data_IF_460077538475
#
_entry.id   IF_460077538475
#
_cell.length_a   1.000
_cell.length_b   1.000
_cell.length_c   1.000
_cell.angle_alpha   90.00
_cell.angle_beta   90.00
_cell.angle_gamma   90.00
#
_symmetry.space_group_name_H-M   'P 1'
#
loop_
_entity.id
_entity.type
_entity.pdbx_description
1 polymer ?
#
# COMPACT_ATOMS: atom_id res chain seq x y z
N UNK A 1 -25.38 45.67 8.90
CA UNK A 1 -24.76 44.72 9.35
C UNK A 1 -24.09 44.45 10.72
N UNK A 2 -23.61 43.86 11.46
CA UNK A 2 -23.07 43.34 12.44
C UNK A 2 -21.74 42.98 11.67
N UNK A 3 -20.32 43.91 12.54
CA UNK A 3 -19.08 44.00 11.68
C UNK A 3 -18.65 42.58 11.75
N UNK A 4 -19.33 41.58 12.70
CA UNK A 4 -18.78 39.93 12.42
C UNK A 4 -19.39 39.87 11.16
N UNK A 5 -20.62 40.04 10.71
CA UNK A 5 -20.94 39.38 9.47
C UNK A 5 -20.52 40.05 8.71
N UNK A 6 -19.83 41.21 8.48
CA UNK A 6 -18.72 41.96 7.17
C UNK A 6 -17.35 40.75 7.13
N UNK A 7 -16.89 40.70 8.30
CA UNK A 7 -15.94 39.80 8.61
C UNK A 7 -15.80 38.73 7.95
N UNK A 8 -17.34 38.10 8.32
CA UNK A 8 -17.09 36.23 7.82
C UNK A 8 -17.55 36.40 6.12
N UNK A 9 -18.24 37.40 5.63
CA UNK A 9 -18.11 38.08 4.37
C UNK A 9 -17.15 37.68 3.49
N UNK A 10 -16.04 38.71 4.52
CA UNK A 10 -14.71 38.96 3.88
C UNK A 10 -13.90 37.44 4.05
N UNK A 11 -14.31 36.61 5.09
CA UNK A 11 -13.16 35.04 4.97
C UNK A 11 -13.76 34.39 3.79
N UNK A 12 -15.33 34.76 3.46
CA UNK A 12 -16.14 33.34 2.46
C UNK A 12 -15.55 33.87 1.33
N UNK A 13 -15.26 35.79 0.51
CA UNK A 13 -14.51 35.83 -0.02
C UNK A 13 -13.26 35.02 -0.73
N UNK A 14 -12.53 34.74 0.41
CA UNK A 14 -11.09 34.37 0.57
C UNK A 14 -11.24 32.77 -0.09
N UNK A 15 -11.99 32.13 0.83
CA UNK A 15 -12.66 30.66 0.56
C UNK A 15 -12.87 30.37 -0.52
N UNK A 16 -13.67 31.01 -1.33
CA UNK A 16 -14.14 30.82 -3.05
C UNK A 16 -12.91 30.86 -3.78
N UNK A 17 -12.06 32.15 -3.65
CA UNK A 17 -10.92 32.24 -4.17
C UNK A 17 -9.62 30.86 -3.88
N UNK A 18 -9.79 30.25 -2.58
CA UNK A 18 -8.81 29.27 -2.38
C UNK A 18 -9.32 28.02 -3.03
N UNK A 19 -10.65 27.57 -3.11
CA UNK A 19 -11.53 26.65 -3.88
C UNK A 19 -11.45 26.76 -5.15
N UNK A 20 -10.84 27.75 -5.91
CA UNK A 20 -10.60 27.82 -7.31
C UNK A 20 -9.58 27.57 -7.62
N UNK A 21 -8.64 28.27 -6.63
CA UNK A 21 -7.24 28.12 -6.92
C UNK A 21 -6.92 26.35 -6.51
N UNK A 22 -7.68 25.50 -5.57
CA UNK A 22 -7.45 24.23 -5.47
C UNK A 22 -7.57 23.39 -6.76
N UNK A 23 -9.21 23.90 -7.47
CA UNK A 23 -9.14 23.08 -8.94
C UNK A 23 -8.50 23.28 -9.68
N UNK A 24 -7.73 24.25 -10.19
CA UNK A 24 -7.13 25.01 -11.00
C UNK A 24 -5.53 23.86 -10.87
N UNK A 25 -5.06 23.63 -9.72
CA UNK A 25 -3.88 23.37 -9.38
C UNK A 25 -3.88 21.53 -9.04
N UNK A 26 -5.12 20.92 -8.86
CA UNK A 26 -5.39 19.74 -9.37
C UNK A 26 -5.73 19.30 -10.75
N UNK A 27 -6.31 19.98 -11.84
CA UNK A 27 -6.00 20.01 -12.96
C UNK A 27 -4.68 19.95 -13.31
N UNK A 28 -4.04 20.72 -12.94
CA UNK A 28 -2.10 20.48 -13.03
C UNK A 28 -1.62 19.41 -12.32
N UNK A 29 -2.51 18.91 -11.66
CA UNK A 29 -1.51 17.48 -11.08
C UNK A 29 -2.16 16.32 -12.16
N UNK A 30 -3.16 16.56 -12.66
CA UNK A 30 -3.73 15.37 -13.89
C UNK A 30 -3.07 16.01 -15.19
N UNK A 31 -2.63 16.68 -15.74
CA UNK A 31 -1.51 16.98 -16.87
C UNK A 31 -0.28 16.67 -16.29
N UNK A 32 0.57 16.67 -15.01
CA UNK A 32 1.70 16.00 -14.46
C UNK A 32 1.56 14.14 -14.84
N UNK A 33 0.51 14.17 -14.34
CA UNK A 33 0.37 12.67 -14.22
C UNK A 33 0.84 12.00 -15.84
N UNK A 34 -0.08 12.53 -16.97
CA UNK A 34 -0.43 12.37 -18.44
C UNK A 34 1.13 12.50 -18.49
N UNK A 35 1.81 13.72 -18.56
CA UNK A 35 3.50 13.68 -18.80
C UNK A 35 4.29 12.37 -18.79
N UNK A 36 3.77 12.44 -17.17
CA UNK A 36 4.55 11.54 -16.44
C UNK A 36 4.82 10.03 -17.26
N UNK A 37 3.42 9.87 -17.19
CA UNK A 37 3.08 8.04 -17.83
C UNK A 37 3.79 8.05 -19.39
N UNK A 38 3.42 9.04 -20.10
CA UNK A 38 3.66 9.42 -21.90
C UNK A 38 5.53 9.63 -21.88
N UNK A 39 6.40 10.07 -20.60
CA UNK A 39 7.70 10.07 -20.63
C UNK A 39 8.45 8.93 -19.42
N UNK A 40 8.02 8.02 -19.31
CA UNK A 40 8.47 6.81 -18.12
C UNK A 40 9.20 7.70 -17.18
N UNK A 41 9.12 9.17 -16.52
CA UNK A 41 9.38 9.87 -15.55
C UNK A 41 8.81 9.16 -14.19
N UNK A 42 9.35 8.74 -13.19
CA UNK A 42 9.24 8.08 -12.05
C UNK A 42 7.52 9.41 -11.07
N UNK A 43 6.53 8.75 -10.96
CA UNK A 43 5.69 9.81 -10.78
C UNK A 43 6.02 9.97 -9.14
N UNK A 44 6.17 9.25 -8.11
CA UNK A 44 6.24 9.90 -6.93
C UNK A 44 7.93 10.28 -6.61
N UNK A 45 8.17 11.54 -6.82
CA UNK A 45 9.82 11.88 -6.29
C UNK A 45 9.89 12.63 -4.67
N UNK A 46 9.60 12.48 -4.37
CA UNK A 46 10.01 12.73 -2.65
C UNK A 46 11.13 13.89 -2.70
N UNK A 47 12.05 13.69 -3.28
CA UNK A 47 12.80 15.19 -3.33
C UNK A 47 12.50 16.37 -4.12
N UNK A 48 11.54 16.14 -4.45
CA UNK A 48 11.11 17.45 -5.26
C UNK A 48 9.49 17.99 -4.24
N UNK A 49 8.92 17.40 -3.35
CA UNK A 49 8.40 17.43 -2.49
C UNK A 49 8.88 18.60 -1.65
N UNK A 50 10.22 17.81 -0.95
CA UNK A 50 10.85 18.77 -0.02
C UNK A 50 11.26 19.81 -0.84
N UNK A 51 11.76 20.19 -1.85
CA UNK A 51 12.00 21.33 -2.50
C UNK A 51 10.93 22.01 -2.60
N UNK A 52 9.55 21.81 -2.80
CA UNK A 52 8.53 22.38 -3.20
C UNK A 52 8.04 22.85 -1.57
N UNK A 53 8.27 22.44 -0.35
CA UNK A 53 7.77 22.23 1.21
C UNK A 53 9.06 23.37 1.42
N UNK A 54 10.71 23.28 1.44
CA UNK A 54 11.39 24.50 1.65
C UNK A 54 11.38 25.60 1.28
N UNK A 55 11.13 25.68 -0.30
CA UNK A 55 10.23 26.84 -1.20
C UNK A 55 9.21 27.52 -0.57
N UNK A 56 8.09 27.23 -0.19
CA UNK A 56 7.23 27.23 0.36
C UNK A 56 6.99 28.31 2.02
N UNK A 57 8.29 27.48 3.09
CA UNK A 57 8.56 28.13 4.20
C UNK A 57 9.63 29.23 4.19
N UNK A 58 10.04 29.00 2.24
CA UNK A 58 10.89 30.30 2.03
C UNK A 58 10.02 31.74 1.80
N UNK A 59 9.18 31.37 1.49
CA UNK A 59 7.85 32.55 0.43
C UNK A 59 7.21 33.45 1.96
N UNK A 60 7.02 32.45 2.64
CA UNK A 60 5.95 32.78 4.41
C UNK A 60 7.07 33.31 4.91
N UNK A 61 8.53 33.51 5.21
CA UNK A 61 9.56 34.47 5.92
C UNK A 61 8.72 34.31 7.08
N UNK A 62 8.70 36.13 8.07
CA UNK A 62 8.83 35.86 9.44
C UNK A 62 6.51 35.82 9.50
N UNK A 63 5.68 35.71 8.48
CA UNK A 63 4.41 35.05 8.83
C UNK A 63 4.04 35.13 10.21
N UNK A 64 2.90 35.69 10.47
CA UNK A 64 2.75 35.29 11.99
C UNK A 64 2.16 33.83 11.56
N UNK A 65 1.29 33.26 10.94
CA UNK A 65 0.60 32.17 10.58
C UNK A 65 1.49 30.89 9.48
N UNK A 66 2.67 31.00 9.63
CA UNK A 66 3.54 30.25 9.17
C UNK A 66 3.08 28.81 9.27
N UNK A 67 3.10 28.28 10.74
CA UNK A 67 3.12 27.09 11.17
C UNK A 67 1.55 26.53 10.26
N UNK A 68 0.65 27.42 10.92
CA UNK A 68 -0.90 26.84 10.30
C UNK A 68 -0.74 26.51 8.94
N UNK A 69 -0.49 28.15 7.97
CA UNK A 69 -0.29 27.67 6.68
C UNK A 69 0.77 26.57 5.78
N UNK A 70 1.78 26.04 6.70
CA UNK A 70 2.38 25.28 6.08
C UNK A 70 1.95 23.80 6.32
N UNK A 71 1.31 23.72 7.37
CA UNK A 71 0.07 22.43 8.01
C UNK A 71 -1.02 22.42 6.80
N UNK A 72 -1.55 22.61 6.45
CA UNK A 72 -2.23 23.20 5.25
C UNK A 72 -1.83 22.51 3.72
N UNK A 73 -0.26 23.19 3.61
CA UNK A 73 0.22 22.69 2.35
C UNK A 73 1.06 21.64 2.81
N UNK A 74 0.97 20.69 4.04
CA UNK A 74 1.50 19.50 3.80
C UNK A 74 0.04 18.49 3.04
N UNK A 75 -1.24 19.51 3.78
CA UNK A 75 -2.09 18.42 3.49
C UNK A 75 -2.90 18.45 2.16
N UNK A 76 -2.30 19.91 1.72
CA UNK A 76 -2.41 19.92 -0.43
C UNK A 76 -1.56 18.96 -1.12
N UNK A 77 -0.25 18.87 -0.76
CA UNK A 77 0.73 17.59 -0.90
C UNK A 77 0.19 16.39 -0.56
N UNK A 78 -0.28 16.00 0.36
CA UNK A 78 -0.97 14.67 0.60
C UNK A 78 -1.76 14.58 -0.49
N UNK A 79 -2.93 15.36 -0.44
CA UNK A 79 -3.62 14.85 -1.82
C UNK A 79 -3.55 14.70 -2.92
N UNK A 80 -2.58 15.81 -3.66
CA UNK A 80 -2.16 15.53 -4.71
C UNK A 80 -1.19 14.32 -5.42
N UNK A 81 -0.63 13.38 -4.14
CA UNK A 81 -0.40 12.21 -3.86
C UNK A 81 -1.09 11.28 -4.35
N UNK A 82 -2.59 11.46 -3.40
CA UNK A 82 -3.46 10.87 -3.61
C UNK A 82 -4.23 10.74 -5.18
N UNK A 83 -4.21 12.08 -5.59
CA UNK A 83 -4.69 11.89 -6.88
C UNK A 83 -3.92 11.20 -8.07
N UNK A 84 -2.81 11.36 -7.41
CA UNK A 84 -1.72 10.70 -8.76
C UNK A 84 -1.79 9.18 -8.68
N UNK A 85 -1.53 8.47 -7.16
CA UNK A 85 -2.24 6.89 -6.92
C UNK A 85 -3.34 6.72 -7.48
N UNK A 86 -4.56 7.36 -7.54
CA UNK A 86 -5.95 7.19 -8.28
C UNK A 86 -5.79 6.96 -9.69
N UNK A 87 -4.46 7.61 -10.10
CA UNK A 87 -4.85 7.71 -11.35
C UNK A 87 -3.97 6.66 -12.01
N UNK A 88 -2.74 6.06 -11.11
CA UNK A 88 -1.77 4.66 -11.36
C UNK A 88 -2.68 3.22 -11.28
N UNK A 89 -3.42 3.27 -9.76
CA UNK A 89 -3.67 2.07 -9.28
C UNK A 89 -5.07 2.49 -9.15
N UNK A 90 -6.20 1.68 -9.78
CA UNK A 90 -7.69 1.87 -9.73
C UNK A 90 -8.42 0.64 -9.22
N UNK A 91 -7.37 0.27 -8.49
CA UNK A 91 -7.59 -1.72 -8.00
C UNK A 91 -6.71 -1.79 -7.10
N UNK A 92 -6.62 -2.65 -5.99
CA UNK A 92 -6.32 -3.19 -5.01
C UNK A 92 -4.79 -3.73 -5.44
N UNK A 93 -3.63 -3.37 -4.34
CA UNK A 93 -2.44 -4.47 -4.45
C UNK A 93 -2.18 -5.22 -3.27
N UNK A 94 -2.17 -6.61 -3.51
CA UNK A 94 -2.33 -7.43 -3.01
C UNK A 94 -0.80 -8.01 -2.53
N UNK A 95 -0.62 -8.19 -1.67
CA UNK A 95 1.11 -8.64 -0.74
C UNK A 95 0.66 -9.94 -0.17
N UNK A 96 1.63 -10.61 -1.43
CA UNK A 96 1.69 -11.83 -0.87
C UNK A 96 3.36 -12.86 -0.88
N UNK A 97 3.16 -13.75 -0.04
CA UNK A 97 4.73 -13.93 0.30
C UNK A 97 4.91 -15.04 1.36
N UNK A 98 5.98 -15.20 1.91
CA UNK A 98 5.88 -16.15 3.19
C UNK A 98 6.14 -15.55 3.96
N UNK A 99 5.87 -15.90 5.45
CA UNK A 99 6.21 -15.30 6.90
C UNK A 99 7.58 -14.59 7.15
N UNK A 100 7.56 -13.56 7.33
CA UNK A 100 8.80 -12.71 7.58
C UNK A 100 9.65 -11.85 6.49
N UNK A 101 8.60 -12.36 4.96
CA UNK A 101 8.65 -11.45 3.60
C UNK A 101 8.99 -9.89 4.14
N UNK A 102 7.82 -9.42 5.10
CA UNK A 102 8.04 -8.11 4.94
C UNK A 102 6.95 -7.59 4.74
N UNK A 103 5.92 -7.96 4.44
CA UNK A 103 4.80 -7.76 4.06
C UNK A 103 4.03 -6.81 4.56
N UNK A 104 3.83 -6.83 5.53
CA UNK A 104 3.03 -5.79 7.02
C UNK A 104 4.14 -4.45 6.70
N UNK A 105 5.49 -4.53 6.94
CA UNK A 105 5.87 -3.60 6.95
C UNK A 105 6.41 -2.76 5.15
N UNK A 106 5.94 -3.26 4.67
CA UNK A 106 6.31 -2.62 2.99
C UNK A 106 4.87 -2.25 2.94
N UNK A 107 3.41 -2.74 3.22
CA UNK A 107 2.17 -1.92 3.00
C UNK A 107 1.93 -1.12 3.61
N UNK A 108 2.39 -0.86 5.19
CA UNK A 108 2.81 0.49 6.05
C UNK A 108 3.39 1.66 4.92
N UNK A 109 4.58 1.76 4.18
CA UNK A 109 5.55 2.56 3.48
C UNK A 109 4.59 2.60 2.30
N UNK A 110 4.02 1.57 1.53
CA UNK A 110 3.19 1.86 0.19
C UNK A 110 2.02 2.73 0.41
N UNK A 111 1.15 2.67 1.53
CA UNK A 111 0.33 3.32 1.99
C UNK A 111 0.34 4.65 2.46
N UNK A 112 1.70 5.25 3.12
CA UNK A 112 1.78 6.59 3.35
C UNK A 112 2.42 6.97 2.13
N UNK A 113 3.01 6.32 1.06
CA UNK A 113 3.51 7.16 -0.81
C UNK A 113 2.46 6.92 -1.37
N UNK A 114 1.54 6.16 -1.74
CA UNK A 114 0.65 5.88 -2.26
C UNK A 114 -0.70 7.21 -1.52
N UNK A 115 -0.69 6.77 -0.34
CA UNK A 115 -1.97 7.98 0.25
C UNK A 115 -3.12 6.57 0.02
N UNK A 116 -3.22 5.50 -0.02
CA UNK A 116 -3.73 4.43 -0.35
C UNK A 116 -4.44 3.81 1.00
N UNK A 117 -5.56 2.98 1.16
CA UNK A 117 -6.18 2.79 2.13
C UNK A 117 -5.09 1.42 2.54
N UNK A 118 -4.81 0.77 3.68
CA UNK A 118 -4.28 -0.38 4.39
C UNK A 118 -5.14 -1.24 4.88
N UNK A 119 -4.96 -2.46 4.72
CA UNK A 119 -5.31 -3.96 5.21
C UNK A 119 -4.80 -4.76 5.73
N UNK A 120 -4.71 -5.24 7.08
CA UNK A 120 -3.76 -6.52 7.56
C UNK A 120 -4.75 -7.54 7.68
N UNK A 121 -4.94 -8.59 6.93
CA UNK A 121 -5.87 -9.58 6.34
C UNK A 121 -5.82 -10.40 8.05
N UNK A 122 -4.87 -10.92 8.73
CA UNK A 122 -4.49 -11.63 9.73
C UNK A 122 -5.47 -10.51 10.78
N UNK A 123 -4.76 -9.30 11.30
CA UNK A 123 -5.77 -8.41 11.91
C UNK A 123 -7.11 -8.20 11.55
N UNK A 124 -7.73 -8.39 10.94
CA UNK A 124 -8.97 -8.40 10.34
C UNK A 124 -9.89 -9.15 10.98
N UNK A 125 -8.88 -10.62 10.61
CA UNK A 125 -9.79 -11.83 10.69
C UNK A 125 -9.86 -12.25 12.46
N UNK A 126 -8.81 -11.38 13.25
CA UNK A 126 -8.52 -11.50 14.76
C UNK A 126 -9.47 -10.59 15.45
N UNK A 127 -9.34 -9.21 15.29
CA UNK A 127 -10.97 -8.79 15.33
C UNK A 127 -12.61 -8.98 15.28
N UNK A 128 -12.60 -9.36 14.06
CA UNK A 128 -13.80 -10.28 13.70
C UNK A 128 -14.45 -11.30 14.66
N UNK A 129 -13.09 -11.76 14.86
CA UNK A 129 -13.15 -13.21 15.91
C UNK A 129 -13.31 -13.20 17.43
N UNK A 130 -12.55 -11.97 17.72
CA UNK A 130 -11.90 -11.66 18.86
C UNK A 130 -11.01 -12.57 19.99
N UNK A 131 -10.83 -13.39 18.92
CA UNK A 131 -9.80 -14.47 19.14
C UNK A 131 -7.94 -14.66 18.34
N UNK A 132 -7.12 -14.66 18.98
CA UNK A 132 -6.14 -14.86 18.03
C UNK A 132 -6.18 -16.04 17.05
N UNK A 133 -4.67 -15.95 15.87
CA UNK A 133 -5.11 -17.04 15.22
C UNK A 133 -4.66 -18.35 15.22
N UNK A 134 -3.80 -18.39 16.69
CA UNK A 134 -3.47 -19.59 17.38
C UNK A 134 -4.62 -20.31 18.39
N UNK A 135 -5.20 -19.42 18.69
CA UNK A 135 -6.65 -19.92 19.15
C UNK A 135 -7.75 -20.63 17.98
N UNK A 136 -7.83 -19.83 17.12
CA UNK A 136 -8.46 -20.18 15.72
C UNK A 136 -8.20 -21.27 15.32
N UNK A 137 -6.59 -22.11 15.13
CA UNK A 137 -6.36 -22.91 14.81
C UNK A 137 -6.69 -24.00 15.83
N UNK A 138 -6.48 -23.91 16.56
CA UNK A 138 -7.00 -24.87 18.07
C UNK A 138 -8.28 -25.36 18.51
N UNK A 139 -8.93 -24.18 18.08
CA UNK A 139 -10.28 -24.53 18.42
C UNK A 139 -10.97 -24.85 16.97
N UNK A 140 -10.54 -24.70 16.21
CA UNK A 140 -11.71 -24.90 14.86
C UNK A 140 -10.55 -25.41 13.40
N UNK A 141 -9.32 -25.60 13.87
CA UNK A 141 -8.30 -25.71 12.91
C UNK A 141 -7.87 -24.96 11.65
N UNK A 142 -7.27 -25.72 10.48
CA UNK A 142 -6.38 -24.79 9.70
C UNK A 142 -7.89 -24.49 8.47
N UNK A 143 -8.50 -25.36 8.24
CA UNK A 143 -9.79 -25.39 7.02
C UNK A 143 -10.33 -24.05 7.75
N UNK A 144 -10.83 -24.48 8.73
CA UNK A 144 -11.88 -23.15 9.18
C UNK A 144 -11.46 -21.71 9.01
N UNK A 145 -9.79 -21.26 9.10
CA UNK A 145 -8.74 -20.68 9.01
C UNK A 145 -9.30 -19.85 7.76
N UNK A 146 -8.69 -21.29 6.85
CA UNK A 146 -8.65 -20.86 5.07
C UNK A 146 -10.05 -20.04 4.89
N UNK A 147 -10.80 -20.69 5.13
CA UNK A 147 -12.21 -20.15 4.92
C UNK A 147 -12.86 -18.57 5.31
N UNK A 148 -11.75 -18.64 6.59
CA UNK A 148 -11.98 -17.17 6.75
C UNK A 148 -11.04 -16.30 5.86
N UNK A 149 -9.79 -16.08 5.35
CA UNK A 149 -9.05 -15.73 4.71
C UNK A 149 -10.50 -15.64 3.06
N UNK A 150 -10.82 -16.34 2.34
CA UNK A 150 -11.17 -16.53 1.52
C UNK A 150 -12.39 -15.40 1.62
N UNK A 151 -13.24 -15.58 2.78
CA UNK A 151 -14.38 -14.88 3.08
C UNK A 151 -13.74 -13.47 2.97
N UNK A 152 -12.53 -13.49 3.78
CA UNK A 152 -12.08 -11.37 3.79
C UNK A 152 -11.79 -11.31 2.33
N UNK A 153 -11.25 -12.20 1.71
CA UNK A 153 -11.27 -11.90 0.00
C UNK A 153 -11.66 -11.33 -0.79
N UNK A 154 -13.64 -11.67 -0.41
CA UNK A 154 -14.71 -11.47 -1.55
C UNK A 154 -15.09 -10.19 -0.78
N UNK A 155 -15.25 -10.08 0.34
CA UNK A 155 -15.23 -8.70 1.19
C UNK A 155 -14.45 -7.70 0.69
N UNK A 156 -13.64 -7.74 0.48
CA UNK A 156 -12.06 -6.83 0.13
C UNK A 156 -12.52 -6.48 -1.75
N UNK A 157 -13.01 -7.63 -2.60
CA UNK A 157 -13.49 -7.09 -3.68
C UNK A 157 -14.22 -5.95 -3.76
N UNK A 158 -15.36 -5.41 -2.77
CA UNK A 158 -15.98 -4.30 -2.74
C UNK A 158 -15.22 -3.22 -2.78
N UNK A 159 -14.00 -2.85 -2.01
CA UNK A 159 -13.21 -1.72 -2.00
C UNK A 159 -12.41 -2.08 -3.23
N UNK A 160 -11.84 -0.63 -3.20
CA UNK A 160 -10.88 -0.15 -4.50
C UNK A 160 -9.81 0.53 -4.04
N UNK A 161 -8.40 0.42 -4.42
CA UNK A 161 -7.21 1.58 -4.20
C UNK A 161 -6.85 1.40 -2.58
N UNK A 162 -7.09 -0.22 -2.29
CA UNK A 162 -6.64 -0.43 -0.39
C UNK A 162 -5.22 -1.63 -1.60
N UNK A 163 -4.19 -1.72 -0.20
CA UNK A 163 -3.57 -2.26 0.10
C UNK A 163 -3.52 -3.43 0.87
N UNK A 164 -3.25 -4.48 0.44
CA UNK A 164 -3.66 -5.96 1.24
C UNK A 164 -2.42 -6.18 1.60
N UNK A 165 -2.33 -6.81 2.83
CA UNK A 165 -0.94 -7.59 3.65
C UNK A 165 -1.64 -8.55 3.73
N UNK A 166 -1.28 -10.00 2.97
CA UNK A 166 -2.05 -11.10 2.57
C UNK A 166 -1.35 -12.20 3.88
N UNK A 167 -2.03 -12.85 4.56
CA UNK A 167 -1.49 -13.87 5.39
C UNK A 167 -0.83 -15.02 4.47
N UNK A 168 0.28 -15.18 5.31
CA UNK A 168 0.67 -15.92 4.37
C UNK A 168 0.47 -17.79 3.48
N UNK A 169 -0.73 -18.11 4.35
CA UNK A 169 -1.25 -19.39 3.60
C UNK A 169 -2.54 -19.13 2.60
N UNK A 170 -2.94 -17.95 2.04
CA UNK A 170 -3.66 -17.50 1.62
C UNK A 170 -3.32 -18.24 0.31
N UNK A 171 -2.77 -17.85 -0.55
CA UNK A 171 -2.31 -18.73 -2.00
C UNK A 171 -2.71 -20.03 -2.21
N UNK A 172 -2.89 -20.77 -0.68
CA UNK A 172 -2.74 -22.47 -0.83
C UNK A 172 -4.67 -23.09 -1.61
N UNK A 173 -5.38 -21.78 -1.32
CA UNK A 173 -6.51 -22.22 -2.18
C UNK A 173 -6.63 -21.82 -3.39
N UNK A 174 -6.72 -22.15 -4.62
CA UNK A 174 -6.46 -21.48 -6.17
C UNK A 174 -7.85 -20.62 -6.16
N UNK A 175 -8.96 -20.64 -5.91
CA UNK A 175 -10.25 -19.77 -5.61
C UNK A 175 -9.59 -18.04 -5.11
N UNK A 176 -8.87 -18.23 -4.06
CA UNK A 176 -7.96 -17.03 -3.47
C UNK A 176 -7.71 -16.30 -4.54
N UNK A 177 -7.28 -16.66 -5.50
CA UNK A 177 -6.06 -16.29 -6.69
C UNK A 177 -7.15 -15.37 -7.45
N UNK A 178 -8.15 -16.23 -7.98
CA UNK A 178 -9.33 -15.56 -8.84
C UNK A 178 -9.83 -14.46 -8.11
N UNK A 179 -10.02 -14.62 -6.79
CA UNK A 179 -10.48 -13.15 -6.02
C UNK A 179 -9.46 -12.21 -5.56
N UNK A 180 -8.40 -12.08 -5.63
CA UNK A 180 -6.87 -11.09 -5.84
C UNK A 180 -7.29 -10.40 -7.17
N UNK A 181 -7.06 -11.34 -8.34
CA UNK A 181 -6.88 -10.89 -10.04
C UNK A 181 -7.99 -10.50 -10.01
N UNK A 182 -9.68 -10.21 -9.56
CA UNK A 182 -10.37 -10.19 -10.40
C UNK A 182 -10.56 -8.14 -9.94
N UNK A 183 -9.66 -7.80 -9.34
CA UNK A 183 -9.89 -6.29 -8.95
C UNK A 183 -8.80 -5.89 -7.88
N UNK A 184 -7.84 -7.08 -8.51
CA UNK A 184 -6.22 -5.87 -7.74
C UNK A 184 -5.21 -6.66 -8.56
N UNK A 185 -3.80 -6.53 -7.89
CA UNK A 185 -2.81 -6.87 -8.74
C UNK A 185 -1.67 -7.95 -7.81
N UNK A 186 -1.39 -8.56 -7.57
CA UNK A 186 -0.55 -9.85 -6.86
C UNK A 186 0.68 -9.29 -6.92
N UNK A 187 1.53 -8.85 -6.11
CA UNK A 187 2.80 -8.85 -5.64
C UNK A 187 3.32 -9.85 -4.61
N UNK A 188 4.24 -10.76 -5.12
CA UNK A 188 4.59 -11.03 -4.22
C UNK A 188 6.26 -10.87 -3.81
N UNK A 189 6.32 -10.89 -2.71
CA UNK A 189 7.66 -10.76 -1.77
C UNK A 189 8.12 -11.95 -1.42
N UNK A 190 9.34 -11.88 -2.50
CA UNK A 190 10.37 -13.24 -1.40
C UNK A 190 11.82 -12.39 -0.75
N UNK A 191 12.69 -13.49 0.13
CA UNK A 191 13.43 -13.29 0.86
C UNK A 191 13.96 -14.61 0.92
N UNK A 192 15.66 -14.51 0.80
CA UNK A 192 16.18 -15.92 1.17
C UNK A 192 15.63 -16.77 2.81
N UNK A 193 15.76 -18.14 2.80
CA UNK A 193 15.13 -18.82 4.01
C UNK A 193 15.84 -18.47 5.17
N UNK A 194 17.54 -17.85 5.30
CA UNK A 194 18.34 -16.99 6.34
C UNK A 194 17.49 -15.85 6.62
N UNK A 195 17.27 -15.14 5.50
CA UNK A 195 16.70 -13.83 5.99
C UNK A 195 15.43 -14.06 6.69
N UNK A 196 14.89 -15.18 6.18
CA UNK A 196 13.59 -15.26 6.74
C UNK A 196 13.41 -15.56 8.22
N UNK A 197 14.96 -16.07 8.81
CA UNK A 197 15.13 -17.08 9.77
C UNK A 197 15.19 -16.05 10.74
N UNK A 198 16.19 -15.35 10.41
CA UNK A 198 16.33 -13.86 11.31
C UNK A 198 15.62 -12.89 11.86
N UNK A 199 14.68 -12.58 10.86
CA UNK A 199 13.18 -12.00 10.46
C UNK A 199 12.14 -11.99 11.98
N UNK A 200 12.14 -13.92 11.70
CA UNK A 200 10.88 -14.48 13.09
C UNK A 200 11.78 -15.26 14.21
N UNK A 201 12.69 -15.48 14.27
CA UNK A 201 13.19 -16.27 14.79
C UNK A 201 12.86 -16.16 16.93
N UNK A 202 12.54 -14.75 16.67
CA UNK A 202 12.23 -14.29 18.11
C UNK A 202 11.03 -14.09 18.13
N UNK A 203 9.87 -14.29 17.09
CA UNK A 203 8.73 -14.24 17.34
C UNK A 203 7.76 -15.68 17.77
N UNK A 204 7.24 -15.31 18.95
CA UNK A 204 6.53 -16.39 19.54
C UNK A 204 4.77 -16.69 18.76
N UNK A 205 4.48 -15.82 17.96
CA UNK A 205 3.55 -15.95 17.26
C UNK A 205 3.07 -16.50 15.90
N UNK A 206 3.85 -17.59 15.57
CA UNK A 206 3.96 -18.51 14.32
C UNK A 206 3.30 -19.94 14.81
N UNK A 207 2.06 -20.66 14.43
CA UNK A 207 1.92 -21.77 15.39
C UNK A 207 2.47 -23.13 14.22
N UNK A 208 2.64 -22.31 12.69
CA UNK A 208 4.00 -23.45 11.72
C UNK A 208 4.89 -23.64 12.05
N UNK A 209 5.50 -22.73 12.68
CA UNK A 209 6.97 -22.66 12.64
C UNK A 209 7.37 -23.32 14.22
N UNK A 210 6.72 -23.58 15.15
CA UNK A 210 6.71 -24.12 16.48
C UNK A 210 7.30 -24.94 16.60
N UNK A 211 8.35 -25.05 17.53
CA UNK A 211 9.19 -26.51 17.49
C UNK A 211 10.24 -27.00 16.47
N UNK A 212 10.20 -25.84 15.41
CA UNK A 212 11.41 -26.04 13.82
C UNK A 212 11.78 -24.76 13.44
N UNK A 213 11.85 -24.30 14.49
CA UNK A 213 12.49 -22.60 14.16
C UNK A 213 14.02 -23.30 13.76
N UNK A 214 14.24 -23.65 12.74
CA UNK A 214 16.02 -23.46 12.09
C UNK A 214 15.47 -23.60 9.92
N UNK A 215 16.70 -22.85 9.75
CA UNK A 215 16.91 -22.38 7.97
C UNK A 215 16.45 -23.76 6.95
N UNK A 216 16.84 -24.91 7.26
CA UNK A 216 16.02 -26.10 6.61
C UNK A 216 14.88 -26.50 6.52
N UNK A 217 14.32 -26.32 7.49
CA UNK A 217 13.03 -26.39 7.72
C UNK A 217 12.31 -25.66 7.14
N UNK A 218 12.58 -23.92 7.06
CA UNK A 218 11.81 -23.11 6.51
C UNK A 218 12.22 -23.34 4.86
N UNK A 219 13.43 -23.44 4.51
CA UNK A 219 13.43 -23.80 3.24
C UNK A 219 12.77 -24.61 2.51
N UNK A 220 12.45 -25.83 3.40
CA UNK A 220 11.41 -26.85 3.03
C UNK A 220 10.04 -26.06 2.60
N UNK A 221 9.17 -25.49 3.69
CA UNK A 221 8.38 -24.81 4.25
C UNK A 221 8.09 -23.86 2.38
N UNK A 222 9.22 -23.20 2.17
CA UNK A 222 8.95 -22.28 1.03
C UNK A 222 8.85 -22.80 0.29
N UNK A 223 9.85 -24.04 -0.26
CA UNK A 223 9.77 -24.66 -1.46
C UNK A 223 8.23 -25.40 -1.92
N UNK A 224 7.67 -25.65 -0.46
CA UNK A 224 6.61 -26.73 -1.19
C UNK A 224 4.99 -25.35 -1.65
N UNK A 225 5.34 -24.16 -1.00
CA UNK A 225 4.51 -23.12 -1.73
C UNK A 225 5.06 -22.17 -2.57
N UNK A 226 6.26 -22.37 -3.45
CA UNK A 226 7.05 -21.59 -4.54
C UNK A 226 5.68 -21.68 -5.82
N UNK A 227 5.76 -22.92 -6.09
CA UNK A 227 5.01 -22.73 -7.54
C UNK A 227 3.61 -22.24 -7.10
N UNK A 228 2.85 -22.70 -5.70
CA UNK A 228 1.90 -21.60 -5.96
C UNK A 228 1.85 -19.87 -5.57
N UNK A 229 2.63 -19.76 -5.03
CA UNK A 229 3.33 -18.23 -4.61
C UNK A 229 3.48 -17.51 -6.22
N UNK A 230 4.27 -18.36 -6.93
CA UNK A 230 4.47 -17.20 -8.27
C UNK A 230 3.68 -17.95 -9.77
N UNK A 231 2.66 -19.00 -9.25
CA UNK A 231 1.09 -18.94 -10.17
C UNK A 231 0.55 -17.87 -10.16
N UNK A 232 0.17 -17.20 -8.79
CA UNK A 232 -0.48 -16.36 -8.37
C UNK A 232 -0.07 -14.72 -8.58
N UNK A 233 1.34 -14.32 -8.60
CA UNK A 233 1.99 -13.28 -8.62
C UNK A 233 1.85 -12.54 -10.28
N UNK A 234 1.17 -11.15 -10.28
CA UNK A 234 1.53 -10.46 -11.19
C UNK A 234 2.88 -9.82 -11.31
N UNK A 235 3.71 -9.65 -10.29
CA UNK A 235 4.74 -9.25 -9.85
C UNK A 235 5.41 -9.82 -8.84
N UNK A 236 6.97 -9.95 -9.38
CA UNK A 236 7.59 -10.65 -8.42
C UNK A 236 8.77 -9.37 -7.52
N UNK A 237 9.23 -9.52 -6.39
CA UNK A 237 9.96 -8.79 -5.49
C UNK A 237 11.01 -9.25 -4.39
N UNK A 238 12.24 -9.02 -4.55
CA UNK A 238 12.76 -9.49 -3.61
C UNK A 238 13.58 -8.73 -2.98
N UNK A 239 13.21 -8.77 -1.27
CA UNK A 239 13.65 -7.81 -0.07
C UNK A 239 14.74 -7.78 0.21
N UNK A 240 15.45 -9.05 0.19
CA UNK A 240 16.78 -9.33 0.52
C UNK A 240 17.89 -7.71 -0.18
N UNK A 241 18.81 -7.25 0.72
CA UNK A 241 19.71 -6.44 0.70
C UNK A 241 19.16 -5.08 0.23
N UNK A 242 17.89 -5.08 0.38
CA UNK A 242 16.72 -3.80 0.34
C UNK A 242 16.68 -2.91 1.58
N UNK A 243 16.24 -1.47 1.49
CA UNK A 243 15.44 -1.07 2.68
C UNK A 243 14.03 -0.84 2.29
N UNK A 244 12.97 -0.61 2.96
CA UNK A 244 11.67 -0.59 2.62
C UNK A 244 11.12 0.02 1.59
N UNK A 245 11.85 1.33 1.63
CA UNK A 245 11.91 2.61 0.66
C UNK A 245 12.17 2.18 -1.05
N UNK A 246 13.15 1.37 -1.18
CA UNK A 246 13.84 0.56 -2.58
C UNK A 246 12.67 -0.60 -2.70
N UNK A 247 12.37 -1.47 -1.91
CA UNK A 247 11.40 -2.42 -2.31
C UNK A 247 9.85 -1.80 -2.58
N UNK A 248 9.23 -0.84 -1.79
CA UNK A 248 8.43 0.24 -2.66
C UNK A 248 8.44 0.74 -4.16
N UNK A 249 9.68 1.34 -4.11
CA UNK A 249 9.78 1.60 -5.35
C UNK A 249 10.06 0.97 -6.50
N UNK A 250 10.26 -0.44 -6.29
CA UNK A 250 10.73 -1.42 -7.16
C UNK A 250 9.06 -1.74 -7.53
N UNK A 251 8.48 -1.77 -6.43
CA UNK A 251 6.74 -2.55 -6.55
C UNK A 251 6.17 -1.75 -7.63
N UNK A 252 5.98 -0.05 -7.15
CA UNK A 252 5.36 1.26 -8.06
C UNK A 252 5.93 0.69 -9.66
N UNK A 253 7.30 0.58 -9.73
CA UNK A 253 7.87 0.83 -10.84
C UNK A 253 7.06 -0.62 -11.87
N UNK A 254 7.24 -2.06 -11.25
CA UNK A 254 7.02 -3.05 -12.03
C UNK A 254 5.51 -3.44 -12.34
N UNK A 255 4.69 -2.46 -11.51
CA UNK A 255 3.16 -2.66 -11.15
C UNK A 255 2.84 -1.40 -12.77
N UNK A 256 3.66 -0.12 -12.82
CA UNK A 256 3.22 0.75 -13.89
C UNK A 256 4.08 0.07 -15.14
N UNK A 257 4.30 -0.63 -15.17
CA UNK A 257 5.26 -1.63 -16.33
C UNK A 257 4.29 -2.39 -16.70
N UNK A 258 3.75 -3.24 -15.84
CA UNK A 258 3.13 -3.94 -15.87
C UNK A 258 1.52 -3.35 -17.28
N UNK A 259 1.14 -2.45 -16.52
CA UNK A 259 -0.32 -2.07 -16.96
C UNK A 259 -0.10 -1.36 -17.82
N UNK A 260 1.21 -0.83 -18.45
CA UNK A 260 1.46 0.15 -19.72
C UNK A 260 1.56 -1.76 -20.38
N UNK A 261 1.80 -2.11 -20.59
CA UNK A 261 2.21 -3.61 -21.18
C UNK A 261 0.81 -3.95 -21.61
N UNK A 262 -0.24 -4.11 -20.83
CA UNK A 262 -1.62 -4.21 -20.91
C UNK A 262 -1.93 -3.57 -21.77
N UNK A 263 -2.11 -2.14 -21.57
CA UNK A 263 -2.62 -1.23 -22.53
C UNK A 263 -1.91 -0.87 -23.41
N UNK A 264 -0.84 -1.27 -24.32
CA UNK A 264 -0.61 -1.42 -25.29
C UNK A 264 -0.96 -2.68 -26.21
N UNK A 265 -1.66 -3.85 -25.96
CA UNK A 265 -1.75 -4.89 -25.97
C UNK A 265 -3.56 -4.77 -26.41
N UNK A 266 -4.32 -4.10 -25.48
CA UNK A 266 -5.53 -3.59 -25.74
C UNK A 266 -5.82 -2.41 -26.74
N UNK A 267 -4.40 -1.65 -27.71
CA UNK A 267 -4.48 -0.63 -28.14
C UNK A 267 -4.54 -1.48 -29.67
#
# INVERSE_FOLDING_TARGET
>A
MDKIEEIRAKIGECDDIIIKQLAVRMSHIQEIISYKKATGIPILQPEQEKKQTDALAAKLGDNEFEEEILDIFKYIMKNSRRIQAKSLFDYNIFLIGFMGAGKSTVAGELKDKLEMDRVEMDQMIVENRGMSISEIFDEFGEAYFRNLESNKLIELQKRKQTIVSCGGGVVMREENADHMKKNGRVVLLTAKPETIYERVKDSDERPILNGNMNVEYISGLMEKRRERYEAVADVTVATDGKNVTQICEEIIAKLIALDNEQDNKQA
#
